data_IF_394332651993
#
_entry.id   IF_394332651993
#
_cell.length_a   1.000
_cell.length_b   1.000
_cell.length_c   1.000
_cell.angle_alpha   90.00
_cell.angle_beta   90.00
_cell.angle_gamma   90.00
#
_symmetry.space_group_name_H-M   'P 1'
#
loop_
_entity.id
_entity.type
_entity.pdbx_description
1 polymer ?
#
# COMPACT_ATOMS: atom_id res chain seq x y z
N UNK A 1 -33.45 16.45 -20.82
CA UNK A 1 -33.60 17.18 -19.69
C UNK A 1 -32.95 16.20 -18.57
N UNK A 2 -32.35 16.99 -17.47
CA UNK A 2 -31.46 16.62 -16.94
C UNK A 2 -32.20 16.94 -15.73
N UNK A 3 -32.61 15.81 -14.77
CA UNK A 3 -33.09 15.69 -13.73
C UNK A 3 -32.31 16.20 -12.61
N UNK A 4 -32.58 17.11 -12.22
CA UNK A 4 -31.47 18.15 -11.23
C UNK A 4 -31.36 17.38 -9.04
N UNK A 5 -32.79 17.20 -9.19
CA UNK A 5 -33.01 16.19 -8.33
C UNK A 5 -32.39 14.73 -8.08
N UNK A 6 -32.38 13.60 -9.46
CA UNK A 6 -31.51 12.29 -9.96
C UNK A 6 -29.94 12.82 -9.89
N UNK A 7 -29.42 13.97 -10.65
CA UNK A 7 -28.44 13.77 -11.05
C UNK A 7 -27.24 14.22 -9.71
N UNK A 8 -26.04 13.25 -9.89
CA UNK A 8 -24.93 13.32 -9.44
C UNK A 8 -23.86 14.32 -9.96
N UNK A 9 -23.27 15.32 -9.14
CA UNK A 9 -21.99 15.87 -9.79
C UNK A 9 -21.32 15.63 -8.46
N UNK A 10 -20.08 14.96 -8.69
CA UNK A 10 -18.50 15.55 -7.90
C UNK A 10 -17.51 15.84 -8.57
N UNK A 11 -16.80 16.60 -7.82
CA UNK A 11 -15.42 17.31 -8.54
C UNK A 11 -14.72 16.72 -7.36
N UNK A 12 -13.10 16.29 -7.97
CA UNK A 12 -12.37 15.61 -7.15
C UNK A 12 -10.76 16.38 -7.36
N UNK A 13 -9.97 16.86 -6.86
CA UNK A 13 -9.03 17.83 -7.28
C UNK A 13 -8.17 17.08 -6.35
N UNK A 14 -7.01 16.99 -6.33
CA UNK A 14 -5.44 16.73 -5.24
C UNK A 14 -4.45 17.41 -6.29
N UNK A 15 -3.68 18.16 -5.47
CA UNK A 15 -2.12 18.37 -5.37
C UNK A 15 -1.39 17.64 -4.51
N UNK A 16 -0.88 17.38 -5.17
CA UNK A 16 0.75 16.23 -4.56
C UNK A 16 1.78 17.29 -4.92
N UNK A 17 2.75 17.17 -3.87
CA UNK A 17 4.64 17.77 -3.83
C UNK A 17 4.96 16.67 -3.51
N UNK A 18 5.62 16.52 -3.80
CA UNK A 18 6.84 15.29 -3.83
C UNK A 18 8.22 15.56 -3.70
N UNK A 19 9.01 15.10 -2.28
CA UNK A 19 10.17 15.69 -1.93
C UNK A 19 10.86 14.30 -1.41
N UNK A 20 11.68 13.93 -2.41
CA UNK A 20 12.77 12.94 -1.64
C UNK A 20 14.24 13.45 -1.35
N UNK A 21 14.71 12.48 -0.10
CA UNK A 21 15.93 12.64 0.17
C UNK A 21 16.44 10.92 0.36
N UNK A 22 18.24 11.28 -0.47
CA UNK A 22 18.36 10.23 -0.65
C UNK A 22 19.61 9.98 -0.24
N UNK A 23 20.44 9.26 0.84
CA UNK A 23 21.51 9.20 1.03
C UNK A 23 22.09 7.98 0.26
N UNK A 24 23.27 7.91 -0.63
CA UNK A 24 24.00 7.27 -1.00
C UNK A 24 25.71 7.02 -0.31
N UNK A 25 25.72 5.45 0.06
CA UNK A 25 27.34 4.92 0.33
C UNK A 25 27.31 4.14 -0.56
N UNK A 26 28.65 4.34 -1.27
CA UNK A 26 29.23 2.96 -2.02
C UNK A 26 31.00 2.94 -1.90
N UNK A 27 31.02 1.85 -0.90
CA UNK A 27 32.17 0.99 -1.02
C UNK A 27 32.62 0.00 -1.97
N UNK A 28 34.27 -0.56 -2.34
CA UNK A 28 34.21 -1.63 -2.67
C UNK A 28 33.37 -2.84 -2.88
N UNK A 29 33.04 -3.20 -1.61
CA UNK A 29 32.24 -4.40 -1.38
C UNK A 29 30.82 -4.23 -0.77
N UNK A 30 30.16 -2.88 -0.45
CA UNK A 30 28.81 -2.89 -0.42
C UNK A 30 28.39 -1.10 -1.09
N UNK A 31 27.02 -1.12 -1.44
CA UNK A 31 26.40 -0.17 -1.39
C UNK A 31 25.20 0.13 -0.50
N UNK A 32 24.85 0.91 -0.16
CA UNK A 32 23.83 1.19 0.71
C UNK A 32 23.23 2.35 0.31
N UNK A 33 21.91 2.25 -0.16
CA UNK A 33 21.10 3.99 -0.50
C UNK A 33 19.67 3.61 0.53
N UNK A 34 19.63 4.77 1.07
CA UNK A 34 18.74 5.05 2.38
C UNK A 34 17.95 6.11 1.95
N UNK A 35 16.61 5.98 1.71
CA UNK A 35 15.89 7.31 1.15
C UNK A 35 14.55 7.43 1.99
N UNK A 36 14.50 8.49 2.15
CA UNK A 36 12.64 8.80 2.54
C UNK A 36 11.75 9.87 1.64
N UNK A 37 10.83 9.58 0.95
CA UNK A 37 9.89 10.17 0.24
C UNK A 37 8.88 11.05 1.21
N UNK A 38 8.89 12.22 0.91
CA UNK A 38 7.45 12.84 1.15
C UNK A 38 6.89 13.33 0.57
N UNK A 39 5.24 12.97 0.90
CA UNK A 39 4.20 13.64 -0.63
C UNK A 39 3.36 14.43 0.50
N UNK A 40 3.24 15.52 0.50
CA UNK A 40 2.44 16.39 0.89
C UNK A 40 1.21 16.09 0.20
N UNK A 41 -0.35 16.19 0.11
CA UNK A 41 -1.44 15.90 -0.48
C UNK A 41 -2.58 16.73 -0.23
N UNK A 42 -3.27 17.75 -0.83
CA UNK A 42 -4.21 18.17 -0.68
C UNK A 42 -5.10 18.05 -1.60
N UNK A 43 -6.25 17.53 -1.11
CA UNK A 43 -7.19 17.12 -1.53
C UNK A 43 -8.70 17.60 -1.25
N UNK A 44 -9.13 17.87 -2.65
CA UNK A 44 -10.85 18.61 -2.58
C UNK A 44 -11.95 18.11 -2.94
N UNK A 45 -12.61 18.11 -2.74
CA UNK A 45 -13.82 17.02 -2.75
C UNK A 45 -14.84 17.57 -2.69
N UNK A 46 -16.08 18.11 -4.05
CA UNK A 46 -17.01 18.28 -4.15
C UNK A 46 -18.66 17.88 -4.62
N UNK A 47 -19.51 17.57 -3.68
CA UNK A 47 -20.35 16.83 -4.28
C UNK A 47 -21.64 17.33 -4.15
N UNK A 48 -22.44 16.99 -4.95
CA UNK A 48 -24.00 17.65 -5.13
C UNK A 48 -24.71 15.94 -5.27
N UNK A 49 -25.28 15.65 -4.03
CA UNK A 49 -26.15 14.76 -4.30
C UNK A 49 -27.95 14.65 -3.62
N UNK A 50 -28.58 14.69 -4.19
CA UNK A 50 -29.70 14.56 -3.55
C UNK A 50 -30.13 15.98 -2.81
N UNK A 51 -29.73 17.07 -3.45
CA UNK A 51 -29.96 18.53 -2.64
C UNK A 51 -29.02 18.55 -1.68
N UNK A 52 -28.53 17.43 -1.36
CA UNK A 52 -26.83 17.65 -0.13
C UNK A 52 -25.71 18.34 -0.80
N UNK A 53 -25.03 19.17 -0.09
CA UNK A 53 -24.01 19.74 -1.06
C UNK A 53 -22.63 19.51 0.15
N UNK A 54 -21.65 18.55 -0.30
CA UNK A 54 -20.85 18.28 0.85
C UNK A 54 -19.32 19.15 0.11
N UNK A 55 -18.83 19.36 0.75
CA UNK A 55 -17.52 20.33 0.69
C UNK A 55 -16.81 20.08 1.31
N UNK A 56 -15.46 19.18 1.35
CA UNK A 56 -14.45 18.79 2.03
C UNK A 56 -13.03 18.79 1.28
N UNK A 57 -12.30 19.52 2.65
CA UNK A 57 -11.10 19.33 2.07
C UNK A 57 -10.13 18.50 3.04
N UNK A 58 -8.67 18.06 2.18
CA UNK A 58 -7.96 17.01 3.41
C UNK A 58 -6.62 17.27 3.35
N UNK A 59 -6.18 17.21 3.93
CA UNK A 59 -4.23 17.82 4.21
C UNK A 59 -3.83 16.44 4.87
N UNK A 60 -3.16 15.76 4.15
CA UNK A 60 -1.79 14.43 4.44
C UNK A 60 -0.42 14.59 4.02
N UNK A 61 0.23 13.75 4.47
CA UNK A 61 1.19 13.53 4.23
C UNK A 61 1.56 12.06 4.07
N UNK A 62 1.96 11.73 3.06
CA UNK A 62 2.40 9.83 2.88
C UNK A 62 3.77 10.26 3.11
N UNK A 63 4.79 9.24 3.59
CA UNK A 63 6.08 8.98 3.57
C UNK A 63 6.35 7.80 3.32
N UNK A 64 7.01 7.31 2.43
CA UNK A 64 8.02 6.08 1.41
C UNK A 64 9.28 6.35 2.22
N UNK A 65 9.50 5.54 3.10
CA UNK A 65 11.03 5.12 3.37
C UNK A 65 11.33 4.02 2.68
N UNK A 66 12.60 3.97 2.17
CA UNK A 66 13.41 2.84 1.61
C UNK A 66 14.66 2.70 1.81
N UNK A 67 15.20 1.26 2.03
CA UNK A 67 16.22 1.28 1.95
C UNK A 67 16.54 -0.08 1.06
N UNK A 68 18.13 0.49 0.00
CA UNK A 68 18.70 -0.56 -0.79
C UNK A 68 19.79 -0.71 -0.26
N UNK A 69 20.00 -2.32 0.24
CA UNK A 69 21.24 -2.57 0.56
C UNK A 69 22.18 -3.80 -0.55
N UNK A 70 23.33 -3.90 -0.76
CA UNK A 70 23.83 -4.55 -1.54
C UNK A 70 25.16 -5.01 -1.02
N UNK A 71 25.86 -6.11 -0.87
CA UNK A 71 26.65 -6.45 -0.20
C UNK A 71 27.76 -7.72 -1.45
N UNK A 72 28.98 -7.59 -1.82
CA UNK A 72 29.64 -8.39 -2.58
C UNK A 72 30.78 -9.10 -1.68
N UNK A 73 30.73 -10.11 -1.08
CA UNK A 73 31.06 -10.84 -0.29
C UNK A 73 32.49 -11.49 -1.32
N UNK A 74 32.18 -11.86 -2.74
CA UNK A 74 33.48 -12.06 -3.26
C UNK A 74 32.59 -11.41 -4.81
N UNK A 75 33.25 -12.47 -6.10
CA UNK A 75 32.93 -12.52 -7.37
C UNK A 75 31.93 -12.95 -8.14
N UNK A 76 31.71 -13.93 -6.84
CA UNK A 76 30.26 -14.96 -7.02
C UNK A 76 29.44 -14.87 -6.37
N UNK A 77 29.64 -14.57 -5.10
CA UNK A 77 28.69 -13.99 -4.17
C UNK A 77 28.17 -12.55 -3.44
N UNK A 78 26.78 -12.42 -3.68
CA UNK A 78 25.99 -11.23 -3.65
C UNK A 78 24.43 -11.74 -2.56
N UNK A 79 24.24 -10.09 -1.57
CA UNK A 79 23.60 -9.96 -0.99
C UNK A 79 22.97 -9.29 -1.38
N UNK A 80 21.30 -8.74 -1.47
CA UNK A 80 21.09 -7.62 -1.60
C UNK A 80 19.46 -7.88 -1.16
N UNK A 81 18.97 -6.66 -0.04
CA UNK A 81 18.29 -6.17 0.53
C UNK A 81 17.64 -4.98 0.01
N UNK A 82 16.14 -5.12 -0.15
CA UNK A 82 15.51 -3.90 -0.34
C UNK A 82 14.30 -3.92 0.51
N UNK A 83 13.97 -2.91 1.56
CA UNK A 83 13.13 -2.44 1.98
C UNK A 83 12.32 -0.99 1.58
N UNK A 84 10.79 -1.02 1.43
CA UNK A 84 10.10 -0.10 1.06
C UNK A 84 8.88 0.28 2.18
N UNK A 85 8.71 0.83 2.59
CA UNK A 85 7.49 1.38 3.27
C UNK A 85 6.26 2.10 2.15
N UNK A 86 5.02 2.04 2.03
CA UNK A 86 4.57 2.72 1.47
C UNK A 86 3.19 3.18 2.10
N UNK A 87 2.77 4.68 2.47
CA UNK A 87 1.57 4.86 2.75
C UNK A 87 0.71 5.16 1.78
N UNK A 88 -0.87 4.77 2.45
CA UNK A 88 -2.15 4.53 1.08
C UNK A 88 -3.12 4.83 2.00
N UNK A 89 -3.32 5.77 1.25
CA UNK A 89 -4.84 7.00 1.86
C UNK A 89 -5.96 6.15 1.63
N UNK A 90 -6.61 6.36 2.70
CA UNK A 90 -8.20 5.89 2.12
C UNK A 90 -8.61 6.62 1.11
N UNK A 91 -9.84 5.88 0.63
CA UNK A 91 -10.68 7.04 -0.74
C UNK A 91 -11.15 8.10 0.15
N UNK A 92 -11.72 8.96 -0.65
CA UNK A 92 -12.43 10.07 -0.10
C UNK A 92 -13.95 9.45 0.05
N UNK A 93 -14.65 8.67 -0.60
CA UNK A 93 -15.74 8.49 -0.53
C UNK A 93 -16.08 7.23 0.57
N UNK A 94 -14.88 6.83 0.91
CA UNK A 94 -14.97 5.81 2.00
C UNK A 94 -14.73 6.24 3.30
N UNK A 95 -14.06 8.25 3.40
CA UNK A 95 -14.19 8.84 4.59
C UNK A 95 -15.17 9.52 4.98
N UNK A 96 -16.51 10.26 3.81
CA UNK A 96 -17.69 10.31 3.51
C UNK A 96 -19.06 9.86 4.67
N UNK A 97 -19.34 10.72 5.75
CA UNK A 97 -20.45 9.99 6.70
C UNK A 97 -21.77 9.86 5.43
N UNK A 98 -21.71 9.57 4.17
CA UNK A 98 -22.31 9.44 3.33
C UNK A 98 -23.14 7.80 3.24
N UNK A 99 -24.63 7.78 3.36
CA UNK A 99 -24.86 6.24 3.45
C UNK A 99 -25.50 6.56 2.24
N UNK A 100 -25.48 5.25 1.17
CA UNK A 100 -25.59 5.22 -0.31
C UNK A 100 -26.86 3.83 0.11
N UNK A 101 -28.07 4.13 0.16
CA UNK A 101 -29.15 3.55 0.59
C UNK A 101 -30.27 3.26 -0.68
N UNK A 102 -29.62 3.03 -1.99
CA UNK A 102 -30.14 3.17 -3.79
C UNK A 102 -30.64 2.17 -3.43
N UNK A 103 -29.50 1.20 -3.35
CA UNK A 103 -30.19 -0.73 -2.80
C UNK A 103 -30.38 -0.90 -1.60
N UNK A 104 -31.83 -0.85 -0.93
CA UNK A 104 -32.32 -1.05 0.49
C UNK A 104 -31.54 -2.50 0.73
N UNK A 105 -31.25 -3.68 0.13
CA UNK A 105 -31.09 -4.84 0.77
C UNK A 105 -29.49 -4.66 0.64
N UNK A 106 -28.34 -3.19 -0.33
CA UNK A 106 -26.62 -3.34 -0.19
C UNK A 106 -26.42 -1.94 -0.09
N UNK A 107 -26.71 -1.97 1.81
CA UNK A 107 -26.22 -0.21 2.15
C UNK A 107 -24.95 -0.41 2.30
N UNK A 108 -24.12 0.65 1.88
CA UNK A 108 -22.66 1.16 2.39
C UNK A 108 -23.14 2.64 3.21
N UNK A 109 -22.30 2.47 3.76
CA UNK A 109 -22.23 4.08 4.70
C UNK A 109 -20.09 3.96 5.02
N UNK A 110 -19.86 5.39 4.64
CA UNK A 110 -18.67 5.60 4.50
C UNK A 110 -18.11 5.59 6.46
N UNK A 111 -16.66 5.73 6.15
CA UNK A 111 -16.43 5.92 7.77
C UNK A 111 -14.88 6.86 7.79
N UNK A 112 -15.59 8.00 8.05
CA UNK A 112 -14.46 8.93 8.96
C UNK A 112 -13.49 9.08 9.25
N UNK A 113 -13.39 7.98 10.21
CA UNK A 113 -12.56 7.12 11.09
C UNK A 113 -11.24 6.57 10.70
N UNK A 114 -11.18 6.44 9.24
CA UNK A 114 -10.70 5.27 8.88
C UNK A 114 -8.89 6.22 8.70
N UNK A 115 -8.12 5.24 9.25
CA UNK A 115 -6.34 5.71 9.23
C UNK A 115 -6.07 5.24 8.13
N UNK A 116 -4.60 5.49 7.24
CA UNK A 116 -3.88 5.19 6.34
C UNK A 116 -3.53 4.26 6.60
N UNK A 117 -3.57 3.41 5.48
CA UNK A 117 -2.75 2.20 6.14
C UNK A 117 -1.12 2.22 5.32
N UNK A 118 -0.12 1.30 5.67
CA UNK A 118 1.42 1.66 5.65
C UNK A 118 1.66 0.17 5.59
N UNK A 119 1.85 -0.01 4.11
CA UNK A 119 2.85 -1.46 3.67
C UNK A 119 3.91 -1.32 4.01
N UNK A 120 4.98 -2.53 4.78
CA UNK A 120 6.10 -2.95 4.73
C UNK A 120 6.67 -4.09 3.08
N UNK A 121 7.38 -3.73 2.79
CA UNK A 121 7.95 -4.75 1.36
C UNK A 121 9.27 -4.91 1.98
N UNK A 122 10.05 -6.17 2.15
CA UNK A 122 11.17 -6.20 2.60
C UNK A 122 11.05 -7.90 1.07
N UNK A 123 12.84 -7.51 0.73
CA UNK A 123 13.11 -8.33 -0.43
C UNK A 123 14.27 -8.71 -0.25
N UNK A 124 14.78 -10.14 0.42
CA UNK A 124 15.92 -10.21 0.19
C UNK A 124 16.36 -11.42 -0.80
N UNK A 125 17.32 -11.05 -1.61
CA UNK A 125 18.09 -12.07 -2.41
C UNK A 125 19.69 -12.38 -1.89
N UNK A 126 19.73 -13.55 -2.12
CA UNK A 126 21.52 -14.22 -1.60
C UNK A 126 21.48 -15.19 -3.33
N UNK A 127 22.42 -15.00 -3.75
CA UNK A 127 23.34 -15.78 -4.62
C UNK A 127 24.63 -16.21 -4.76
N UNK A 128 25.28 -17.48 -4.54
CA UNK A 128 26.51 -17.80 -4.47
C UNK A 128 26.58 -19.14 -5.49
N UNK A 129 27.56 -19.14 -6.13
CA UNK A 129 28.53 -19.92 -7.22
C UNK A 129 29.72 -20.11 -6.15
N UNK A 130 30.11 -21.73 -6.22
CA UNK A 130 31.15 -22.52 -5.44
C UNK A 130 31.98 -22.81 -7.05
N UNK A 131 32.67 -22.50 -7.46
CA UNK A 131 33.43 -22.96 -9.10
C UNK A 131 34.07 -24.35 -8.10
N UNK A 132 34.53 -24.38 -7.10
CA UNK A 132 35.44 -26.05 -7.13
C UNK A 132 34.57 -27.06 -7.05
N UNK A 133 33.39 -27.24 -6.74
CA UNK A 133 32.31 -28.48 -6.80
C UNK A 133 30.54 -27.94 -8.23
N UNK A 134 31.06 -26.72 -8.48
CA UNK A 134 30.41 -26.34 -10.28
C UNK A 134 28.74 -26.17 -9.29
N UNK A 135 28.50 -25.98 -8.30
CA UNK A 135 27.51 -26.09 -7.49
C UNK A 135 27.08 -24.14 -7.00
N UNK A 136 25.30 -23.60 -7.46
CA UNK A 136 24.84 -22.86 -7.11
C UNK A 136 23.90 -22.53 -5.89
N UNK A 137 23.67 -21.71 -5.14
CA UNK A 137 22.53 -21.75 -4.10
C UNK A 137 22.11 -20.31 -4.67
N UNK A 138 20.86 -20.22 -4.59
CA UNK A 138 20.01 -18.88 -5.06
C UNK A 138 18.99 -19.18 -3.84
N UNK A 139 18.82 -17.84 -3.43
CA UNK A 139 17.95 -18.02 -1.84
C UNK A 139 16.95 -16.78 -2.00
N UNK A 140 15.84 -16.62 -2.60
CA UNK A 140 14.93 -15.49 -1.94
C UNK A 140 13.89 -15.25 -0.94
N UNK A 141 13.41 -14.16 -0.33
CA UNK A 141 12.68 -14.10 0.92
C UNK A 141 11.97 -12.70 0.31
N UNK A 142 10.76 -12.65 0.27
CA UNK A 142 9.75 -11.53 -0.15
C UNK A 142 8.86 -11.64 0.78
N UNK A 143 9.05 -10.49 1.90
CA UNK A 143 8.08 -10.08 3.32
C UNK A 143 7.22 -9.30 3.21
N UNK A 144 6.12 -9.14 3.46
CA UNK A 144 5.06 -8.20 3.30
C UNK A 144 4.10 -7.68 4.26
N UNK A 145 4.05 -6.79 5.01
CA UNK A 145 3.29 -6.79 5.86
C UNK A 145 2.37 -5.31 5.70
N UNK A 146 1.04 -5.14 5.77
CA UNK A 146 0.16 -3.92 5.79
C UNK A 146 -0.81 -3.58 7.74
N UNK A 147 -0.46 -2.35 7.91
CA UNK A 147 -0.87 -1.95 9.49
C UNK A 147 -2.30 -1.16 8.62
N UNK A 148 -3.15 -1.36 9.49
CA UNK A 148 -4.36 -0.63 9.05
C UNK A 148 -4.81 -0.17 7.64
N UNK A 149 -4.69 -2.19 7.25
CA UNK A 149 -5.49 -2.43 6.27
C UNK A 149 -6.70 -1.98 5.82
N UNK A 150 -7.14 -1.55 4.78
CA UNK A 150 -8.66 -0.75 5.20
C UNK A 150 -9.37 -1.95 4.19
N UNK A 151 -10.21 -2.73 4.53
CA UNK A 151 -11.07 -3.70 4.31
C UNK A 151 -12.46 -3.27 4.68
N UNK A 152 -13.49 -4.34 3.75
CA UNK A 152 -14.78 -3.66 4.33
C UNK A 152 -15.52 -4.68 4.72
N UNK A 153 -16.36 -4.16 6.12
CA UNK A 153 -16.61 -5.07 6.91
C UNK A 153 -18.21 -5.17 6.31
N UNK A 154 -18.91 -6.23 6.66
CA UNK A 154 -20.35 -6.67 6.14
C UNK A 154 -21.10 -7.23 7.28
N UNK A 155 -22.41 -6.30 7.64
CA UNK A 155 -23.14 -6.45 9.08
C UNK A 155 -24.34 -6.65 8.23
N UNK A 156 -25.02 -7.46 8.60
CA UNK A 156 -26.60 -8.16 8.49
C UNK A 156 -27.31 -7.70 8.82
N UNK A 157 -28.29 -7.09 8.68
CA UNK A 157 -29.71 -6.91 9.59
C UNK A 157 -30.40 -7.68 9.30
N UNK A 158 -30.71 -8.51 10.57
CA UNK A 158 -31.51 -9.69 10.51
C UNK A 158 -33.38 -9.03 10.67
N UNK A 159 -33.66 -8.10 10.24
CA UNK A 159 -34.91 -7.62 10.51
C UNK A 159 -35.35 -7.37 8.91
N UNK A 160 -34.55 -7.10 8.06
CA UNK A 160 -34.56 -6.43 6.61
C UNK A 160 -34.28 -8.05 5.67
N UNK A 161 -33.06 -8.74 6.29
CA UNK A 161 -32.49 -9.51 5.46
C UNK A 161 -31.27 -8.62 4.30
N UNK A 162 -31.36 -7.41 4.62
CA UNK A 162 -30.22 -6.68 4.28
C UNK A 162 -28.67 -6.51 4.55
N UNK A 163 -27.79 -6.15 4.36
CA UNK A 163 -26.12 -6.23 4.58
C UNK A 163 -25.92 -4.64 3.70
N UNK A 164 -25.48 -4.29 4.78
CA UNK A 164 -24.83 -3.08 5.56
C UNK A 164 -22.80 -2.79 5.27
N UNK A 165 -22.19 -2.41 4.07
CA UNK A 165 -20.99 -2.51 4.15
C UNK A 165 -20.24 -1.06 4.80
N UNK A 166 -19.50 -1.51 5.36
CA UNK A 166 -18.84 -0.17 5.94
C UNK A 166 -17.12 -0.59 5.94
N UNK A 167 -16.10 0.10 5.22
CA UNK A 167 -14.57 0.45 5.19
C UNK A 167 -14.19 0.14 6.78
N UNK A 168 -13.31 -0.86 6.80
CA UNK A 168 -12.46 -0.60 8.53
C UNK A 168 -11.29 -0.93 8.48
N UNK A 169 -10.31 -0.15 9.48
CA UNK A 169 -9.17 -0.92 9.24
C UNK A 169 -8.57 -2.31 10.35
N UNK A 170 -7.68 -2.60 9.81
CA UNK A 170 -7.64 -4.23 10.02
C UNK A 170 -5.93 -4.67 10.09
N UNK A 171 -5.66 -4.95 11.11
CA UNK A 171 -3.95 -5.08 11.14
C UNK A 171 -3.78 -7.00 10.92
N UNK A 172 -3.30 -7.21 11.01
CA UNK A 172 -2.67 -8.96 10.88
C UNK A 172 -2.50 -8.86 9.35
N UNK A 173 -2.38 -8.57 8.34
CA UNK A 173 -2.09 -8.82 6.87
C UNK A 173 -0.68 -8.77 7.01
N UNK A 174 -0.14 -10.08 6.47
CA UNK A 174 1.25 -10.05 6.14
C UNK A 174 1.15 -11.06 4.93
N UNK A 175 2.07 -11.20 4.57
CA UNK A 175 2.65 -12.73 3.29
C UNK A 175 3.63 -12.62 3.37
N UNK A 176 4.68 -13.70 3.05
CA UNK A 176 5.86 -14.60 3.23
C UNK A 176 5.90 -15.11 2.08
N UNK A 177 6.65 -14.99 0.93
CA UNK A 177 7.28 -16.23 0.02
C UNK A 177 8.88 -16.02 0.11
N UNK A 178 9.18 -17.54 0.18
CA UNK A 178 10.90 -17.43 0.31
C UNK A 178 10.62 -19.12 -0.65
N UNK A 179 11.99 -18.80 -1.35
CA UNK A 179 12.44 -20.25 -1.85
C UNK A 179 14.45 -20.17 -1.54
N UNK A 180 14.34 -21.37 -1.75
CA UNK A 180 15.75 -21.92 -2.15
C UNK A 180 16.25 -22.43 -3.26
N UNK A 181 17.08 -22.63 -3.67
CA UNK A 181 17.42 -22.73 -5.23
C UNK A 181 18.65 -23.83 -5.13
N UNK A 182 18.86 -25.15 -5.02
CA UNK A 182 20.06 -25.50 -5.07
C UNK A 182 20.50 -26.49 -6.76
N UNK A 183 21.87 -25.39 -6.98
CA UNK A 183 21.91 -26.53 -8.67
C UNK A 183 23.50 -26.98 -8.21
N UNK A 184 23.70 -28.48 -8.57
CA UNK A 184 25.15 -29.29 -8.69
C UNK A 184 25.07 -30.01 -10.06
N UNK A 185 26.37 -29.69 -10.47
CA UNK A 185 26.87 -30.53 -11.58
C UNK A 185 26.87 -32.16 -11.12
N UNK A 186 26.53 -33.14 -11.43
CA UNK A 186 26.93 -34.74 -11.64
C UNK A 186 27.78 -35.14 -12.69
N UNK A 187 28.97 -35.57 -12.52
CA UNK A 187 29.51 -36.12 -12.99
C UNK A 187 29.58 -37.55 -13.25
#
# INVERSE_FOLDING_TARGET
YLDNDLSRRSEYKTYTHETQLMLRMNRQKYRLDVGMMLQPQRSHYIQDYFGVHTDTVRNVVNWSPTLNFRYRFDKQSNLRINYRGTTTQPGMTDLLSIVDDSDPLNIKVGNPGLKPAFTNRLRIFYNTFIQSHQRSVMTYLNYSNTRNSISNKVTFDETTGGRITRPENINGNWDLNAALMFNTSVD
#
